data_IF_041304261334
#
_entry.id   IF_041304261334
#
_cell.length_a   1.000
_cell.length_b   1.000
_cell.length_c   1.000
_cell.angle_alpha   90.00
_cell.angle_beta   90.00
_cell.angle_gamma   90.00
#
_symmetry.space_group_name_H-M   'P 1'
#
loop_
_entity.id
_entity.type
_entity.pdbx_description
1 polymer ?
#
# COMPACT_ATOMS: atom_id res chain seq x y z
N UNK A 1 3.08 14.13 7.01
CA UNK A 1 3.73 13.33 7.65
C UNK A 1 5.23 13.73 7.64
N UNK A 2 5.93 14.22 6.53
CA UNK A 2 7.53 14.58 6.40
C UNK A 2 7.66 15.83 6.95
N UNK A 3 6.93 16.45 6.67
CA UNK A 3 6.36 17.59 7.21
C UNK A 3 6.26 18.73 8.73
N UNK A 4 5.70 17.19 9.29
CA UNK A 4 5.02 17.09 10.94
C UNK A 4 6.19 17.14 11.74
N UNK A 5 7.25 16.09 10.90
CA UNK A 5 8.37 15.28 12.11
C UNK A 5 9.27 16.26 11.97
N UNK A 6 9.37 16.75 10.70
CA UNK A 6 11.04 17.86 9.95
C UNK A 6 10.09 18.92 9.16
N UNK A 7 9.87 20.02 9.95
CA UNK A 7 9.16 21.16 9.05
C UNK A 7 9.96 21.53 8.07
N UNK A 8 11.12 22.09 8.44
CA UNK A 8 12.32 22.35 7.40
C UNK A 8 12.20 21.68 5.85
N UNK A 9 12.33 20.37 6.11
CA UNK A 9 11.73 19.69 5.08
C UNK A 9 10.19 20.26 4.12
N UNK A 10 9.28 20.16 4.59
CA UNK A 10 7.96 21.40 4.16
C UNK A 10 8.49 22.60 3.70
N UNK A 11 9.16 23.29 4.22
CA UNK A 11 9.44 24.57 3.92
C UNK A 11 10.87 24.75 2.47
N UNK A 12 11.63 24.29 2.98
CA UNK A 12 12.98 23.72 2.27
C UNK A 12 12.40 23.17 0.80
N UNK A 13 11.82 22.05 0.77
CA UNK A 13 11.77 21.40 -0.68
C UNK A 13 10.46 21.69 -1.18
N UNK A 14 10.61 21.42 -2.48
CA UNK A 14 9.40 21.37 -3.37
C UNK A 14 9.32 20.49 -4.47
N UNK A 15 7.79 19.41 -4.07
CA UNK A 15 7.83 18.31 -4.83
C UNK A 15 7.19 18.69 -6.44
N UNK A 16 7.93 17.72 -6.93
CA UNK A 16 8.54 18.17 -8.43
C UNK A 16 7.47 16.92 -9.06
N UNK A 17 7.25 16.13 -8.31
CA UNK A 17 6.52 15.30 -8.80
C UNK A 17 5.61 14.28 -7.75
N UNK A 18 4.38 13.63 -8.07
CA UNK A 18 3.46 12.77 -7.10
C UNK A 18 3.45 11.52 -8.02
N UNK A 19 3.46 10.21 -7.08
CA UNK A 19 2.83 9.26 -7.63
C UNK A 19 1.23 9.37 -6.94
N UNK A 20 0.47 8.13 -7.71
CA UNK A 20 -0.69 8.20 -7.49
C UNK A 20 -0.65 7.43 -6.26
N UNK A 21 -1.82 7.49 -5.41
CA UNK A 21 -2.10 6.79 -4.21
C UNK A 21 -2.15 5.35 -4.36
N UNK A 22 -0.62 4.60 -4.18
CA UNK A 22 -0.30 3.23 -3.40
C UNK A 22 -0.92 2.97 -2.57
N UNK A 23 -1.15 1.18 -2.78
CA UNK A 23 -1.87 0.64 -1.56
C UNK A 23 -1.03 0.42 -0.65
N UNK A 24 -1.13 0.74 0.42
CA UNK A 24 -0.47 1.00 1.89
C UNK A 24 -0.31 -0.88 2.11
N UNK A 25 -1.41 -1.38 1.61
CA UNK A 25 -1.22 -2.99 2.20
C UNK A 25 -2.85 -3.56 1.94
N UNK A 26 -2.88 -4.65 1.67
CA UNK A 26 -3.99 -5.80 1.72
C UNK A 26 -3.85 -6.77 2.90
N UNK A 27 -5.18 -6.95 2.90
CA UNK A 27 -5.43 -8.27 3.90
C UNK A 27 -5.94 -9.67 3.25
N UNK A 28 -4.90 -10.84 3.44
CA UNK A 28 -5.68 -12.01 2.53
C UNK A 28 -5.55 -13.02 3.76
N UNK A 29 -6.62 -13.61 3.41
CA UNK A 29 -6.90 -15.13 3.53
C UNK A 29 -6.75 -16.02 2.82
N UNK A 30 -6.68 -17.58 3.65
CA UNK A 30 -6.36 -18.84 3.30
C UNK A 30 -7.57 -19.06 2.39
N UNK A 31 -7.04 -19.72 0.71
CA UNK A 31 -8.11 -20.30 0.20
C UNK A 31 -9.05 -21.28 0.61
N UNK A 32 -8.68 -22.23 1.47
CA UNK A 32 -9.23 -23.15 1.76
C UNK A 32 -10.04 -23.18 3.51
N UNK A 33 -9.65 -21.81 3.75
CA UNK A 33 -10.45 -21.63 5.05
C UNK A 33 -11.93 -21.29 5.08
N UNK A 34 -12.81 -22.32 5.65
CA UNK A 34 -14.05 -22.12 5.97
C UNK A 34 -14.67 -20.59 5.71
N UNK A 35 -15.59 -20.66 4.43
CA UNK A 35 -16.50 -19.14 3.98
C UNK A 35 -17.20 -18.76 5.75
N UNK A 36 -17.66 -19.72 6.71
CA UNK A 36 -18.04 -19.00 7.91
C UNK A 36 -17.53 -18.50 8.78
N UNK A 37 -15.78 -18.73 8.19
CA UNK A 37 -14.96 -18.30 9.25
C UNK A 37 -14.25 -16.57 8.63
N UNK A 38 -13.93 -16.96 7.14
CA UNK A 38 -13.87 -15.41 6.04
C UNK A 38 -14.77 -14.75 6.24
N UNK A 39 -16.00 -14.72 6.48
CA UNK A 39 -17.50 -13.69 6.86
C UNK A 39 -17.10 -12.95 8.25
N UNK A 40 -16.72 -14.01 9.20
CA UNK A 40 -16.71 -13.75 10.77
C UNK A 40 -15.04 -12.52 10.54
N UNK A 41 -14.33 -12.85 10.09
CA UNK A 41 -13.10 -12.01 9.98
C UNK A 41 -13.12 -10.99 9.30
N UNK A 42 -14.07 -11.22 8.39
CA UNK A 42 -14.10 -9.54 7.61
C UNK A 42 -15.28 -9.04 8.32
N UNK A 43 -15.95 -9.50 9.09
CA UNK A 43 -17.16 -8.61 9.40
C UNK A 43 -15.98 -7.61 10.73
N UNK A 44 -15.57 -8.31 11.45
CA UNK A 44 -14.61 -8.14 12.47
C UNK A 44 -13.97 -6.83 12.32
N UNK A 45 -13.00 -7.17 10.92
CA UNK A 45 -12.00 -6.44 10.63
C UNK A 45 -12.71 -4.46 10.02
N UNK A 46 -13.74 -5.03 9.50
CA UNK A 46 -14.68 -3.68 9.46
C UNK A 46 -15.03 -3.32 10.32
N UNK A 47 -15.46 -3.23 10.89
CA UNK A 47 -16.03 -2.69 12.59
C UNK A 47 -14.82 -2.32 13.54
N UNK A 48 -13.89 -3.11 13.76
CA UNK A 48 -12.88 -3.12 14.52
C UNK A 48 -12.48 -1.63 14.97
N UNK A 49 -12.27 -0.56 14.09
CA UNK A 49 -12.71 0.69 14.07
C UNK A 49 -13.93 1.35 14.55
N UNK A 50 -15.08 0.73 15.08
CA UNK A 50 -15.72 1.12 15.92
C UNK A 50 -15.91 1.14 17.17
N UNK A 51 -15.20 0.34 17.93
CA UNK A 51 -14.73 0.01 19.44
C UNK A 51 -13.55 1.00 19.91
N UNK A 52 -13.29 0.72 20.77
CA UNK A 52 -12.50 1.13 21.49
C UNK A 52 -10.67 0.89 21.46
N UNK A 53 -10.75 -0.52 21.82
CA UNK A 53 -9.47 -1.07 21.63
C UNK A 53 -8.54 -1.03 20.15
N UNK A 54 -9.70 -1.34 19.53
CA UNK A 54 -9.23 -0.75 17.45
C UNK A 54 -8.81 0.19 17.42
N UNK A 55 -10.03 1.18 17.60
CA UNK A 55 -9.09 2.52 17.34
C UNK A 55 -7.98 2.74 17.92
N UNK A 56 -7.41 2.70 19.50
CA UNK A 56 -6.04 2.58 20.14
C UNK A 56 -5.32 2.04 19.07
N UNK A 57 -5.59 0.53 18.23
CA UNK A 57 -5.09 -0.38 17.49
C UNK A 57 -4.21 0.66 15.99
N UNK A 58 -5.22 1.53 15.83
CA UNK A 58 -5.33 1.96 14.28
C UNK A 58 -4.71 3.49 14.28
N UNK A 59 -4.72 4.03 15.70
CA UNK A 59 -3.86 4.87 16.25
C UNK A 59 -2.15 4.13 15.92
N UNK A 60 -1.97 3.10 16.52
CA UNK A 60 -0.37 2.41 16.62
C UNK A 60 0.08 2.41 15.33
N UNK A 61 -0.70 1.99 14.35
CA UNK A 61 -0.83 1.69 13.25
C UNK A 61 -0.67 2.89 12.21
N UNK A 62 -0.83 4.08 12.62
CA UNK A 62 -1.61 5.08 11.73
C UNK A 62 -2.61 5.21 10.54
N UNK A 63 -3.54 4.18 10.85
CA UNK A 63 -4.44 3.52 10.21
C UNK A 63 -5.82 4.49 10.34
N UNK A 64 -6.85 4.83 9.65
CA UNK A 64 -8.15 5.43 9.95
C UNK A 64 -8.97 4.37 10.25
N UNK A 65 -9.16 3.57 8.97
CA UNK A 65 -9.87 2.44 8.78
C UNK A 65 -9.66 1.26 7.86
N UNK A 66 -10.20 0.03 8.15
CA UNK A 66 -10.43 -1.02 6.72
C UNK A 66 -11.47 -0.84 5.77
N UNK A 67 -11.25 -1.02 4.40
CA UNK A 67 -11.75 -0.80 3.60
C UNK A 67 -12.37 -2.37 2.97
N UNK A 68 -13.63 -2.88 2.55
CA UNK A 68 -13.38 -3.57 1.43
C UNK A 68 -12.71 -3.75 0.71
N UNK A 69 -11.95 -4.68 0.37
CA UNK A 69 -11.07 -4.93 -1.40
C UNK A 69 -12.07 -4.70 -2.43
N UNK A 70 -11.52 -3.81 -3.14
CA UNK A 70 -11.88 -3.57 -4.72
C UNK A 70 -10.56 -4.15 -5.51
N UNK A 71 -10.72 -4.69 -6.69
CA UNK A 71 -9.89 -4.61 -7.48
C UNK A 71 -8.88 -3.24 -8.14
N UNK A 72 -10.11 -2.06 -7.99
CA UNK A 72 -9.54 -0.87 -8.63
C UNK A 72 -8.39 -0.36 -8.02
N UNK A 73 -8.46 -0.62 -6.71
CA UNK A 73 -7.24 0.26 -5.95
C UNK A 73 -5.92 -0.54 -5.94
N UNK A 74 -5.67 -1.60 -6.85
CA UNK A 74 -4.35 -1.83 -6.79
C UNK A 74 -4.13 -1.45 -8.39
N UNK A 75 -4.48 -0.87 -9.04
CA UNK A 75 -4.02 -0.17 -10.40
C UNK A 75 -2.90 0.40 -10.80
N UNK A 76 -2.94 1.31 -9.58
CA UNK A 76 -1.83 2.63 -9.38
C UNK A 76 -0.10 1.42 -9.14
N UNK A 77 -0.42 0.64 -8.02
CA UNK A 77 0.28 -0.32 -7.62
C UNK A 77 1.31 -1.24 -8.80
N UNK A 78 0.44 -1.99 -9.04
CA UNK A 78 0.40 -3.13 -10.68
C UNK A 78 0.88 -2.30 -11.96
N UNK A 79 0.49 -1.27 -12.04
CA UNK A 79 1.14 -0.14 -13.37
C UNK A 79 2.60 0.34 -12.46
N UNK A 80 2.75 0.42 -11.63
CA UNK A 80 3.81 0.89 -10.81
C UNK A 80 5.24 -0.58 -11.01
N UNK A 81 4.75 -1.60 -10.66
CA UNK A 81 5.75 -2.56 -10.85
C UNK A 81 5.78 -3.33 -12.10
N UNK A 82 4.79 -3.06 -12.92
CA UNK A 82 4.59 -3.65 -14.69
C UNK A 82 5.71 -2.48 -15.27
N UNK A 83 5.79 -0.95 -14.65
CA UNK A 83 7.15 -0.09 -14.93
C UNK A 83 8.33 -0.59 -14.38
N UNK A 84 8.08 -1.09 -13.47
CA UNK A 84 9.62 -1.59 -12.74
C UNK A 84 10.17 -2.55 -13.11
N UNK A 85 9.14 -3.97 -13.61
CA UNK A 85 9.86 -4.92 -14.39
C UNK A 85 10.25 -4.75 -15.92
N UNK A 86 9.94 -4.01 -16.76
CA UNK A 86 10.33 -3.48 -17.61
C UNK A 86 11.24 -3.10 -17.69
N UNK A 87 11.87 -1.40 -17.36
CA UNK A 87 13.04 -0.80 -16.48
C UNK A 87 13.62 -1.75 -16.50
N UNK A 88 13.82 -2.88 -15.38
CA UNK A 88 14.81 -4.03 -14.59
C UNK A 88 15.19 -4.53 -16.04
N UNK A 89 14.39 -5.17 -16.61
CA UNK A 89 14.39 -5.97 -18.20
C UNK A 89 15.24 -5.03 -19.21
N UNK A 90 15.15 -3.96 -19.46
CA UNK A 90 16.11 -3.08 -20.31
C UNK A 90 17.28 -2.69 -19.88
N UNK A 91 17.74 -2.35 -18.29
CA UNK A 91 18.25 -2.04 -18.39
C UNK A 91 19.80 -3.44 -17.54
N UNK A 92 19.11 -4.77 -18.07
CA UNK A 92 19.54 -5.78 -17.67
C UNK A 92 20.26 -5.70 -19.27
N UNK A 93 19.64 -5.36 -20.30
CA UNK A 93 19.51 -5.66 -21.29
C UNK A 93 21.29 -4.78 -21.84
N UNK A 94 20.70 -3.72 -21.45
CA UNK A 94 21.61 -2.72 -21.67
C UNK A 94 23.41 -2.72 -21.22
N UNK A 95 22.98 -3.28 -19.51
CA UNK A 95 24.73 -3.46 -19.45
C UNK A 95 25.23 -4.82 -20.04
N UNK A 96 24.43 -5.62 -20.68
CA UNK A 96 25.15 -6.86 -21.50
C UNK A 96 25.66 -5.83 -23.09
N UNK A 97 24.97 -5.00 -23.11
CA UNK A 97 25.48 -4.10 -24.41
C UNK A 97 27.11 -3.20 -24.59
N UNK A 98 26.85 -3.17 -22.80
CA UNK A 98 28.31 -2.66 -22.66
C UNK A 98 29.72 -2.85 -22.61
N UNK A 99 29.72 -4.06 -22.75
CA UNK A 99 30.63 -4.64 -22.27
C UNK A 99 31.44 -5.37 -24.27
N UNK A 100 31.32 -5.03 -25.12
CA UNK A 100 31.69 -4.77 -26.15
C UNK A 100 32.73 -3.91 -26.94
#
# INVERSE_FOLDING_TARGET
>A
MSVELNPQIGRELTVIERLPKLVGGIIAMRRDLPEVHKQKIRQALLTLHEDQEGKQLFVLFQLKKLVPYRPEYMRATEALYAEHRTLRQRNARMGLRGNR
#
